data_IF_000230557920
#
_entry.id   IF_000230557920
#
_cell.length_a   1.000
_cell.length_b   1.000
_cell.length_c   1.000
_cell.angle_alpha   90.00
_cell.angle_beta   90.00
_cell.angle_gamma   90.00
#
_symmetry.space_group_name_H-M   'P 1'
#
loop_
_entity.id
_entity.type
_entity.pdbx_description
1 polymer ?
#
# COMPACT_ATOMS: atom_id res chain seq x y z
N UNK A 1 17.53 14.50 -3.27
CA UNK A 1 16.79 13.35 -2.98
C UNK A 1 16.92 12.37 -4.29
N UNK A 2 17.13 11.09 -3.57
CA UNK A 2 17.62 10.02 -4.61
C UNK A 2 15.90 9.50 -4.82
N UNK A 3 15.61 9.72 -6.34
CA UNK A 3 14.57 8.49 -6.84
C UNK A 3 14.21 7.56 -6.58
N UNK A 4 13.52 7.00 -6.33
CA UNK A 4 13.48 5.70 -6.41
C UNK A 4 13.29 4.81 -7.45
N UNK A 5 11.75 5.58 -7.91
CA UNK A 5 11.45 5.24 -9.23
C UNK A 5 10.62 6.36 -10.29
N UNK A 6 11.14 6.36 -11.42
CA UNK A 6 10.67 7.62 -12.53
C UNK A 6 10.17 6.51 -13.50
N UNK A 7 8.88 7.00 -13.94
CA UNK A 7 8.37 6.56 -15.44
C UNK A 7 8.10 7.91 -16.42
N UNK A 8 8.39 7.56 -17.87
CA UNK A 8 8.52 8.68 -18.88
C UNK A 8 7.43 8.45 -19.73
N UNK A 9 6.62 9.24 -20.15
CA UNK A 9 5.82 9.17 -21.63
C UNK A 9 4.98 8.14 -21.74
N UNK A 10 4.55 7.80 -20.18
CA UNK A 10 3.84 6.24 -20.10
C UNK A 10 2.30 6.62 -20.69
N UNK A 11 1.93 5.87 -21.75
CA UNK A 11 0.62 5.79 -22.48
C UNK A 11 -0.20 4.05 -22.38
N UNK A 12 -1.39 4.34 -22.30
CA UNK A 12 -1.89 2.94 -22.11
C UNK A 12 -3.44 3.46 -23.01
N UNK A 13 -3.68 2.01 -23.86
CA UNK A 13 -4.56 2.00 -24.35
C UNK A 13 -4.82 0.28 -24.54
N UNK A 14 -6.12 0.01 -24.61
CA UNK A 14 -7.08 -1.03 -24.46
C UNK A 14 -7.54 -1.06 -25.96
N UNK A 15 -7.20 -1.62 -27.45
CA UNK A 15 -8.12 -1.43 -28.24
C UNK A 15 -8.15 -0.08 -28.85
N UNK A 16 -9.25 0.81 -28.90
CA UNK A 16 -9.06 1.96 -29.28
C UNK A 16 -9.69 2.96 -28.04
N UNK A 17 -9.62 2.30 -27.17
CA UNK A 17 -10.09 3.34 -25.69
C UNK A 17 -8.91 3.62 -25.37
N UNK A 18 -7.72 5.08 -25.45
CA UNK A 18 -7.38 5.61 -24.14
C UNK A 18 -7.40 5.83 -22.70
N UNK A 19 -6.78 5.32 -21.73
CA UNK A 19 -6.93 5.14 -20.51
C UNK A 19 -6.21 6.34 -20.24
N UNK A 20 -4.83 6.79 -20.40
CA UNK A 20 -4.38 7.73 -19.92
C UNK A 20 -3.06 7.97 -20.87
N UNK A 21 -2.33 8.96 -20.69
CA UNK A 21 -1.38 9.68 -20.87
C UNK A 21 -0.36 10.61 -19.84
N UNK A 22 0.68 10.08 -19.25
CA UNK A 22 1.26 10.59 -18.43
C UNK A 22 2.62 11.09 -18.70
N UNK A 23 3.32 12.12 -19.08
CA UNK A 23 4.61 12.66 -19.03
C UNK A 23 5.21 12.33 -18.42
N UNK A 24 5.34 12.49 -16.63
CA UNK A 24 6.51 12.16 -16.19
C UNK A 24 5.66 11.53 -14.78
N UNK A 25 6.47 10.50 -14.04
CA UNK A 25 5.69 10.11 -12.65
C UNK A 25 7.08 9.92 -11.74
N UNK A 26 7.35 10.54 -11.10
CA UNK A 26 8.18 10.60 -9.80
C UNK A 26 7.92 9.98 -8.66
N UNK A 27 8.58 8.86 -7.79
CA UNK A 27 8.20 8.04 -6.67
C UNK A 27 9.42 8.35 -5.96
N UNK A 28 9.86 9.29 -4.59
CA UNK A 28 10.75 9.29 -4.33
C UNK A 28 10.71 8.98 -2.73
N UNK A 29 11.73 9.01 -2.25
CA UNK A 29 11.52 7.96 -0.95
C UNK A 29 10.58 8.65 0.08
N UNK A 30 10.11 7.54 0.64
CA UNK A 30 9.10 8.21 2.00
C UNK A 30 8.00 8.84 1.47
N UNK A 31 7.82 8.48 -0.29
CA UNK A 31 6.53 9.52 -0.62
C UNK A 31 5.32 8.21 -0.11
N UNK A 32 3.96 8.88 0.22
CA UNK A 32 3.08 8.65 0.34
C UNK A 32 1.75 8.99 -0.50
N UNK A 33 1.68 8.30 -1.29
CA UNK A 33 0.85 9.02 -2.81
C UNK A 33 -0.83 8.57 -2.87
N UNK A 34 -1.50 9.08 -2.58
CA UNK A 34 -3.27 8.64 -2.61
C UNK A 34 -2.89 8.70 -4.09
N UNK A 35 -3.75 7.50 -4.83
CA UNK A 35 -4.30 8.06 -6.51
C UNK A 35 -5.30 7.64 -6.59
N UNK A 36 -6.14 9.05 -6.80
CA UNK A 36 -7.50 8.88 -7.28
C UNK A 36 -8.12 8.89 -8.26
N UNK A 37 -9.09 8.77 -8.81
CA UNK A 37 -9.87 8.67 -9.86
C UNK A 37 -11.02 8.12 -10.53
N UNK A 38 -11.83 8.34 -11.35
CA UNK A 38 -12.57 7.41 -11.57
C UNK A 38 -12.65 5.99 -11.62
N UNK A 39 -13.62 5.15 -11.30
CA UNK A 39 -14.28 3.59 -11.99
C UNK A 39 -13.85 3.27 -13.30
N UNK A 40 -12.52 2.74 -13.83
CA UNK A 40 -12.43 2.16 -14.93
C UNK A 40 -11.23 3.21 -15.97
N UNK A 41 -10.83 4.32 -14.98
CA UNK A 41 -9.93 5.39 -15.65
C UNK A 41 -8.72 5.11 -15.81
N UNK A 42 -8.07 3.56 -15.09
CA UNK A 42 -6.84 2.99 -15.32
C UNK A 42 -6.00 3.08 -13.88
N UNK A 43 -6.43 3.37 -12.90
CA UNK A 43 -5.49 3.27 -11.52
C UNK A 43 -4.98 1.81 -11.50
N UNK A 44 -5.39 1.07 -11.20
CA UNK A 44 -5.01 -0.41 -11.55
C UNK A 44 -3.93 -0.57 -12.17
N UNK A 45 -4.27 -0.34 -13.55
CA UNK A 45 -3.32 -0.38 -14.91
C UNK A 45 -2.01 0.31 -14.25
N UNK A 46 -2.70 1.28 -13.96
CA UNK A 46 -1.18 2.11 -13.64
C UNK A 46 -0.21 1.77 -12.36
N UNK A 47 -0.56 1.25 -11.92
CA UNK A 47 0.12 0.50 -10.61
C UNK A 47 0.48 -1.12 -11.32
N UNK A 48 -0.24 -1.60 -11.95
CA UNK A 48 0.45 -2.71 -12.49
C UNK A 48 2.24 -2.60 -13.36
N UNK A 49 1.20 -1.18 -14.53
CA UNK A 49 2.64 -0.81 -14.91
C UNK A 49 3.70 -0.13 -14.25
N UNK A 50 3.81 0.05 -13.20
CA UNK A 50 4.73 0.88 -11.79
C UNK A 50 5.41 -0.60 -11.22
N UNK A 51 4.87 -1.45 -10.81
CA UNK A 51 5.09 -2.87 -10.36
C UNK A 51 5.92 -3.84 -11.50
N UNK A 52 5.63 -3.39 -13.16
CA UNK A 52 6.26 -4.08 -14.07
C UNK A 52 5.77 -5.41 -14.37
N UNK A 53 4.30 -5.22 -13.81
CA UNK A 53 3.53 -6.69 -14.21
C UNK A 53 2.45 -6.50 -15.75
N UNK A 54 2.62 -5.35 -16.00
CA UNK A 54 2.05 -5.04 -17.12
C UNK A 54 3.08 -3.96 -18.22
N UNK A 55 3.20 -4.12 -19.29
CA UNK A 55 4.16 -3.37 -20.66
C UNK A 55 2.82 -2.10 -20.83
N UNK A 56 3.30 -0.92 -20.29
CA UNK A 56 2.75 0.09 -20.83
C UNK A 56 2.53 -0.25 -22.35
N UNK A 57 1.44 0.54 -23.08
CA UNK A 57 1.47 0.83 -24.58
C UNK A 57 2.54 1.42 -25.36
N UNK A 58 3.24 2.92 -24.54
CA UNK A 58 4.26 2.95 -24.94
C UNK A 58 5.19 4.34 -23.68
N UNK A 59 6.14 4.39 -23.63
CA UNK A 59 6.77 4.91 -22.56
C UNK A 59 7.88 3.85 -21.95
N UNK A 60 8.41 4.15 -20.68
CA UNK A 60 9.03 3.43 -20.07
C UNK A 60 9.06 3.96 -18.28
N UNK A 61 9.71 2.87 -17.58
CA UNK A 61 9.46 2.64 -15.98
C UNK A 61 11.02 3.01 -15.72
N UNK A 62 12.09 3.93 -15.06
CA UNK A 62 12.93 3.49 -14.68
C UNK A 62 13.11 3.09 -13.40
N UNK A 63 14.91 2.73 -13.05
CA UNK A 63 14.71 2.72 -11.66
C UNK A 63 14.27 1.47 -11.16
N UNK A 64 14.44 0.28 -12.03
CA UNK A 64 14.09 -1.20 -11.81
C UNK A 64 15.36 -2.09 -12.18
N UNK A 65 15.53 -2.71 -11.60
CA UNK A 65 16.79 -3.51 -11.87
C UNK A 65 15.99 -4.88 -12.91
N UNK A 66 16.50 -4.87 -14.39
CA UNK A 66 15.90 -5.73 -15.34
C UNK A 66 15.76 -7.31 -14.61
N UNK A 67 15.16 -7.85 -15.86
CA UNK A 67 14.48 -8.63 -14.59
C UNK A 67 15.47 -10.11 -14.96
N UNK A 68 16.25 -10.51 -15.63
CA UNK A 68 17.39 -11.09 -15.23
C UNK A 68 18.15 -10.44 -14.14
N UNK A 69 19.05 -9.37 -13.94
CA UNK A 69 19.93 -9.05 -12.75
C UNK A 69 18.72 -9.83 -11.76
N UNK A 70 17.31 -9.78 -11.71
CA UNK A 70 17.11 -10.48 -10.44
C UNK A 70 16.73 -12.00 -9.84
N UNK A 71 17.43 -12.76 -10.88
CA UNK A 71 17.94 -14.08 -10.88
C UNK A 71 18.94 -14.18 -10.22
N UNK A 72 19.87 -13.44 -10.11
CA UNK A 72 20.86 -13.66 -9.69
C UNK A 72 21.22 -12.92 -8.20
N UNK A 73 20.35 -12.28 -8.02
CA UNK A 73 19.90 -11.36 -6.60
C UNK A 73 19.82 -12.42 -5.32
N UNK A 74 20.79 -13.12 -4.78
CA UNK A 74 20.53 -13.65 -3.33
C UNK A 74 19.83 -12.97 -2.11
N UNK A 75 19.96 -11.56 -2.34
CA UNK A 75 18.97 -10.88 -1.96
C UNK A 75 17.56 -10.96 -2.17
N UNK A 76 17.00 -10.61 -1.39
CA UNK A 76 15.14 -11.11 -1.69
C UNK A 76 14.63 -9.53 -1.17
N UNK A 77 15.21 -8.44 -1.62
CA UNK A 77 14.92 -7.06 -1.71
C UNK A 77 13.62 -6.52 -3.27
N UNK A 78 12.70 -6.96 -2.67
CA UNK A 78 11.81 -6.63 -3.90
C UNK A 78 11.34 -5.73 -3.96
N UNK A 79 11.89 -4.40 -5.02
CA UNK A 79 11.92 -3.20 -4.79
C UNK A 79 10.62 -2.49 -4.65
N UNK A 80 9.94 -2.97 -5.88
CA UNK A 80 8.37 -2.66 -6.04
C UNK A 80 7.42 -3.75 -5.79
N UNK A 81 6.53 -3.41 -4.83
CA UNK A 81 5.66 -4.56 -4.64
C UNK A 81 4.36 -4.34 -4.74
N UNK A 82 3.39 -5.30 -5.39
CA UNK A 82 2.20 -4.90 -5.61
C UNK A 82 1.33 -5.72 -4.85
N UNK A 83 0.25 -5.12 -4.22
CA UNK A 83 -0.60 -5.69 -3.38
C UNK A 83 -2.12 -5.35 -3.86
N UNK A 84 -2.50 -6.43 -4.59
CA UNK A 84 -3.62 -6.67 -5.39
C UNK A 84 -4.90 -6.24 -4.27
N UNK A 85 -6.10 -6.28 -4.69
CA UNK A 85 -7.05 -5.90 -4.00
C UNK A 85 -7.97 -7.13 -3.58
N UNK A 86 -7.77 -8.45 -4.47
CA UNK A 86 -7.65 -9.78 -4.25
C UNK A 86 -6.75 -10.78 -3.80
N UNK A 87 -6.35 -10.59 -3.10
CA UNK A 87 -4.65 -11.44 -2.39
C UNK A 87 -4.88 -12.74 -3.14
N UNK A 88 -4.02 -13.18 -4.00
CA UNK A 88 -3.78 -14.78 -4.33
C UNK A 88 -2.93 -15.44 -3.15
N UNK A 89 -3.04 -16.49 -2.34
CA UNK A 89 -2.60 -16.90 -1.31
C UNK A 89 -2.31 -18.38 -1.84
N UNK A 90 -1.42 -19.17 -1.41
CA UNK A 90 -0.74 -20.72 -1.71
C UNK A 90 -1.67 -21.27 -0.71
N UNK A 91 -1.92 -22.50 -1.16
CA UNK A 91 -2.89 -23.45 -1.11
C UNK A 91 -1.80 -24.23 0.14
N UNK A 92 -1.73 -23.82 1.38
CA UNK A 92 -1.04 -23.75 2.72
C UNK A 92 -1.33 -23.12 3.66
N UNK A 93 -0.32 -23.24 4.97
CA UNK A 93 -0.11 -22.84 6.09
C UNK A 93 -0.33 -21.12 5.81
N UNK A 94 -0.65 -20.37 7.11
CA UNK A 94 -0.68 -19.03 6.93
C UNK A 94 1.59 -18.57 6.63
N UNK A 95 2.03 -19.28 8.04
CA UNK A 95 3.36 -19.14 8.22
C UNK A 95 4.05 -19.28 6.46
N UNK A 96 3.79 -20.71 6.27
CA UNK A 96 4.13 -20.98 4.28
C UNK A 96 3.84 -19.95 3.69
N UNK A 97 3.16 -19.00 4.03
CA UNK A 97 2.30 -17.87 2.48
C UNK A 97 3.29 -16.64 3.16
N UNK A 98 3.53 -16.36 4.02
CA UNK A 98 4.21 -15.25 4.90
C UNK A 98 6.02 -15.44 4.64
N UNK A 99 6.47 -17.12 5.07
CA UNK A 99 7.94 -17.08 4.75
C UNK A 99 8.08 -17.05 3.32
N UNK A 100 7.27 -17.53 2.47
CA UNK A 100 7.61 -17.68 1.20
C UNK A 100 8.66 -16.38 0.56
N UNK A 101 7.82 -15.42 0.77
CA UNK A 101 9.02 -13.80 0.37
C UNK A 101 10.48 -13.74 1.27
N UNK A 102 11.22 -14.49 2.16
CA UNK A 102 11.98 -14.64 2.68
C UNK A 102 13.15 -15.89 2.56
N UNK A 103 11.69 -16.52 1.46
CA UNK A 103 12.16 -18.58 1.35
C UNK A 103 14.13 -18.44 1.75
N UNK A 104 14.40 -17.37 -0.25
CA UNK A 104 15.79 -17.76 -0.24
C UNK A 104 16.53 -16.54 0.24
N UNK A 105 16.57 -16.19 1.10
CA UNK A 105 16.98 -15.18 2.31
C UNK A 105 17.94 -16.17 2.62
N UNK A 106 20.02 -15.76 2.87
CA UNK A 106 20.30 -16.30 3.79
C UNK A 106 20.21 -16.74 5.20
N UNK A 107 18.80 -16.38 5.60
CA UNK A 107 18.51 -16.63 7.04
C UNK A 107 18.23 -17.78 7.27
N UNK A 108 19.21 -18.37 8.90
CA UNK A 108 18.40 -19.55 9.46
C UNK A 108 16.74 -20.31 9.76
N UNK A 109 16.52 -20.92 9.61
CA UNK A 109 15.40 -21.78 10.06
C UNK A 109 14.80 -20.31 11.52
N UNK A 110 15.31 -20.76 12.76
CA UNK A 110 15.21 -20.18 13.36
C UNK A 110 14.53 -18.31 13.28
N UNK A 111 15.52 -18.02 12.62
CA UNK A 111 15.70 -16.25 11.92
C UNK A 111 14.33 -16.46 11.04
N UNK A 112 14.03 -16.91 10.48
CA UNK A 112 13.06 -17.07 9.09
C UNK A 112 11.13 -17.06 10.45
N UNK A 113 12.05 -17.72 11.33
CA UNK A 113 10.50 -18.55 11.74
C UNK A 113 10.30 -16.70 12.70
N UNK A 114 11.06 -16.51 13.54
CA UNK A 114 11.47 -15.08 14.55
C UNK A 114 10.44 -14.24 13.29
N UNK A 115 10.86 -13.66 12.14
CA UNK A 115 10.46 -12.55 11.54
C UNK A 115 8.87 -12.85 10.63
N UNK A 116 8.56 -14.11 10.61
CA UNK A 116 7.22 -14.63 9.92
C UNK A 116 6.75 -14.33 11.05
N UNK A 117 6.66 -14.36 12.57
CA UNK A 117 5.92 -14.11 13.62
C UNK A 117 5.85 -12.74 13.92
N UNK A 118 7.04 -11.66 14.04
CA UNK A 118 6.87 -10.44 14.13
C UNK A 118 5.84 -10.07 12.55
N UNK A 119 6.20 -10.50 11.70
CA UNK A 119 5.41 -9.97 10.21
C UNK A 119 3.51 -10.42 10.70
N UNK A 120 3.25 -11.32 11.04
CA UNK A 120 1.85 -11.81 11.30
C UNK A 120 1.49 -10.77 13.08
N UNK A 121 2.48 -10.82 13.61
CA UNK A 121 1.60 -9.95 14.94
C UNK A 121 1.13 -8.28 14.40
N UNK A 122 2.42 -8.13 13.34
CA UNK A 122 1.93 -6.58 13.26
C UNK A 122 0.30 -6.91 12.25
N UNK A 123 -0.16 -7.88 12.01
CA UNK A 123 -1.66 -7.77 11.39
C UNK A 123 -2.10 -8.62 12.36
N UNK A 124 -2.21 -9.09 13.17
CA UNK A 124 -2.97 -9.55 14.50
C UNK A 124 -3.21 -11.46 14.07
N UNK A 125 -2.21 -11.88 13.77
CA UNK A 125 -2.79 -13.07 13.02
C UNK A 125 -1.28 -14.18 13.66
N UNK A 126 -0.54 -13.89 14.43
CA UNK A 126 0.39 -14.71 15.34
C UNK A 126 0.28 -16.01 15.41
N UNK A 127 -1.10 -16.37 16.08
CA UNK A 127 -1.86 -17.09 16.82
C UNK A 127 -2.45 -18.15 15.35
N UNK A 128 -2.54 -17.96 14.57
CA UNK A 128 -3.23 -18.46 13.43
C UNK A 128 -1.74 -19.03 12.81
N UNK A 129 -0.37 -18.89 13.37
CA UNK A 129 0.41 -19.40 11.86
C UNK A 129 0.57 -20.48 11.60
N UNK A 130 0.44 -21.61 12.02
CA UNK A 130 0.18 -22.78 11.81
C UNK A 130 -1.18 -23.46 11.12
N UNK A 131 -1.71 -22.62 11.46
CA UNK A 131 -3.03 -22.98 10.52
C UNK A 131 -3.35 -22.60 9.02
N UNK A 132 -4.24 -23.42 8.43
CA UNK A 132 -4.40 -23.61 6.74
C UNK A 132 -5.08 -22.51 6.43
N UNK A 133 -5.01 -21.38 5.38
CA UNK A 133 -5.52 -20.69 4.70
C UNK A 133 -6.55 -21.06 4.16
N UNK A 134 -7.67 -22.28 4.14
CA UNK A 134 -8.73 -22.63 4.01
C UNK A 134 -9.95 -22.07 5.19
N UNK A 135 -9.24 -22.06 6.46
CA UNK A 135 -9.99 -21.79 7.72
C UNK A 135 -10.04 -20.54 7.59
N UNK A 136 -9.16 -19.27 7.14
CA UNK A 136 -9.13 -17.88 6.87
C UNK A 136 -10.67 -17.43 6.46
N UNK A 137 -11.05 -16.20 6.88
CA UNK A 137 -12.15 -15.19 6.58
C UNK A 137 -11.20 -14.54 5.62
N UNK A 138 -12.19 -13.65 4.98
CA UNK A 138 -11.73 -13.25 3.36
C UNK A 138 -10.65 -11.57 4.24
N UNK A 139 -11.28 -11.35 5.17
CA UNK A 139 -10.18 -10.40 6.46
C UNK A 139 -8.54 -10.46 6.36
N UNK A 140 -8.72 -12.04 7.14
CA UNK A 140 -7.49 -12.44 7.51
C UNK A 140 -6.75 -12.45 6.14
N UNK A 141 -7.36 -13.47 5.27
CA UNK A 141 -6.46 -13.47 4.01
C UNK A 141 -5.75 -12.37 3.44
N UNK A 142 -6.54 -11.31 3.13
CA UNK A 142 -5.78 -9.46 3.10
C UNK A 142 -4.56 -9.69 3.96
N UNK A 143 -4.86 -9.70 5.21
CA UNK A 143 -3.70 -9.34 6.03
C UNK A 143 -2.53 -10.29 5.92
N UNK A 144 -2.54 -11.52 6.17
CA UNK A 144 -1.99 -12.15 5.31
C UNK A 144 -0.74 -11.81 4.06
N UNK A 145 -1.55 -11.56 2.82
CA UNK A 145 -0.53 -10.86 2.17
C UNK A 145 -0.13 -9.62 2.56
N UNK A 146 -0.90 -9.13 3.14
CA UNK A 146 0.15 -7.99 4.22
C UNK A 146 1.09 -8.28 4.69
N UNK A 147 1.14 -9.13 5.49
CA UNK A 147 2.07 -9.68 6.42
C UNK A 147 3.22 -10.18 5.46
N UNK A 148 3.06 -10.92 4.39
CA UNK A 148 3.94 -11.11 3.61
C UNK A 148 4.75 -9.77 2.39
N UNK A 149 3.80 -9.04 2.39
CA UNK A 149 4.07 -7.72 1.38
C UNK A 149 5.76 -7.16 2.67
N UNK A 150 4.82 -7.06 4.05
CA UNK A 150 5.66 -6.29 5.06
C UNK A 150 7.23 -6.93 5.48
N UNK A 151 7.02 -8.65 5.16
CA UNK A 151 7.99 -9.10 5.62
C UNK A 151 9.49 -8.62 4.35
N UNK A 152 9.20 -8.19 3.26
CA UNK A 152 9.95 -8.24 2.39
C UNK A 152 10.59 -6.73 2.11
N UNK A 153 10.29 -6.11 3.06
CA UNK A 153 10.36 -4.75 3.59
C UNK A 153 10.86 -3.78 1.83
N UNK A 154 9.43 -3.54 1.49
CA UNK A 154 10.15 -3.28 -0.21
C UNK A 154 10.25 -1.92 -0.12
N UNK A 155 11.13 -1.71 -1.11
CA UNK A 155 11.76 0.09 -1.44
C UNK A 155 10.20 0.73 -1.56
N UNK A 156 8.91 0.15 -2.42
CA UNK A 156 7.92 1.00 -2.89
C UNK A 156 6.72 -0.05 -2.92
N UNK A 157 5.98 -0.26 -1.90
CA UNK A 157 4.41 -0.90 -1.90
C UNK A 157 3.45 -0.05 -2.63
N UNK A 158 2.96 -1.24 -3.59
CA UNK A 158 1.95 -0.28 -4.61
C UNK A 158 0.55 -1.32 -3.72
N UNK A 159 -0.01 -0.15 -3.48
CA UNK A 159 -1.86 -0.84 -3.07
C UNK A 159 -2.89 -0.88 -3.96
N UNK A 160 -3.75 -1.42 -4.25
CA UNK A 160 -4.54 -1.35 -5.11
C UNK A 160 -5.71 -1.46 -3.98
N UNK A 161 -6.71 -0.49 -3.97
CA UNK A 161 -7.56 -0.96 -2.94
C UNK A 161 -7.47 -1.56 -1.66
N UNK A 162 -6.89 -1.63 -0.86
CA UNK A 162 -6.36 -2.46 0.28
C UNK A 162 -7.22 -2.50 1.59
N UNK A 163 -8.14 -2.02 1.54
CA UNK A 163 -9.03 -1.51 2.44
C UNK A 163 -10.90 -2.00 1.96
N UNK A 164 -11.04 -1.80 0.72
CA UNK A 164 -12.35 -2.32 0.52
C UNK A 164 -13.26 -3.27 0.88
N UNK A 165 -12.50 -4.53 1.64
CA UNK A 165 -13.40 -5.25 2.23
C UNK A 165 -13.20 -5.76 3.63
N UNK A 166 -12.26 -4.73 4.09
CA UNK A 166 -12.01 -5.23 5.54
C UNK A 166 -12.72 -4.30 6.66
N UNK A 167 -12.95 -4.73 7.48
CA UNK A 167 -13.48 -4.32 9.12
C UNK A 167 -12.45 -3.19 9.61
N UNK A 168 -12.60 -2.76 10.50
CA UNK A 168 -12.42 -1.50 11.08
C UNK A 168 -10.91 -1.78 11.75
N UNK A 169 -10.55 -3.47 12.54
CA UNK A 169 -9.83 -3.60 13.10
C UNK A 169 -8.52 -3.84 11.94
N UNK A 170 -9.14 -4.76 10.65
CA UNK A 170 -8.06 -4.77 10.08
C UNK A 170 -7.95 -3.66 9.03
N UNK A 171 -8.12 -2.69 9.24
CA UNK A 171 -7.82 -1.03 8.56
C UNK A 171 -6.77 -0.73 9.93
N UNK A 172 -6.86 -0.57 10.91
CA UNK A 172 -6.06 -0.29 12.00
C UNK A 172 -4.99 -1.05 11.56
N UNK A 173 -4.93 -1.91 11.64
CA UNK A 173 -4.25 -3.15 11.22
C UNK A 173 -3.23 -2.66 10.46
N UNK A 174 -3.77 -2.46 8.77
CA UNK A 174 -3.44 -1.90 7.91
C UNK A 174 -2.25 -1.07 7.90
N UNK A 175 -2.87 0.34 8.39
CA UNK A 175 -2.63 1.68 8.82
C UNK A 175 -0.79 1.27 10.01
N UNK A 176 -1.24 0.73 10.79
CA UNK A 176 0.00 0.42 11.58
C UNK A 176 0.98 0.10 10.61
N UNK A 177 0.73 -0.99 9.83
CA UNK A 177 1.47 -1.62 8.99
C UNK A 177 2.68 -0.70 8.08
N UNK A 178 1.34 0.28 7.25
CA UNK A 178 2.13 1.17 6.54
C UNK A 178 2.81 2.22 6.86
N UNK A 179 2.45 2.78 8.10
CA UNK A 179 3.52 3.74 9.09
C UNK A 179 4.77 3.33 9.29
N UNK A 180 4.78 1.96 9.77
CA UNK A 180 5.95 1.35 10.35
C UNK A 180 6.73 1.26 8.53
N UNK A 181 6.40 0.92 7.89
CA UNK A 181 6.88 0.85 6.06
C UNK A 181 7.48 2.28 5.74
N UNK A 182 6.65 3.49 6.21
CA UNK A 182 6.91 4.57 6.05
C UNK A 182 8.24 4.91 6.86
N UNK A 183 8.04 4.42 7.66
CA UNK A 183 8.82 5.32 8.93
C UNK A 183 10.76 4.60 8.32
N UNK A 184 11.05 3.26 8.08
CA UNK A 184 11.53 2.45 7.36
C UNK A 184 12.19 3.21 6.22
N UNK A 185 11.22 4.14 5.10
CA UNK A 185 11.95 4.69 4.53
C UNK A 185 11.42 4.10 3.68
N UNK A 186 10.19 3.69 2.96
CA UNK A 186 9.24 2.87 1.97
C UNK A 186 9.05 3.73 1.42
N UNK A 187 7.94 3.91 0.59
CA UNK A 187 6.95 4.62 -0.33
C UNK A 187 5.49 4.23 -0.49
N UNK A 188 4.74 4.65 -0.84
CA UNK A 188 3.46 4.12 -0.52
C UNK A 188 2.56 4.42 -1.81
N UNK A 189 2.14 3.91 -2.67
CA UNK A 189 0.85 4.51 -3.46
C UNK A 189 -0.28 3.88 -3.21
N UNK A 190 -1.58 4.58 -2.70
CA UNK A 190 -2.50 3.63 -2.12
C UNK A 190 -3.86 4.22 -2.87
N UNK A 191 -4.54 3.28 -3.79
CA UNK A 191 -5.92 3.09 -4.60
C UNK A 191 -6.96 3.02 -3.49
N UNK A 192 -7.81 3.97 -3.53
CA UNK A 192 -8.90 3.77 -2.46
C UNK A 192 -10.77 4.51 -2.97
N UNK A 193 -11.64 3.87 -3.09
CA UNK A 193 -12.91 4.82 -3.26
C UNK A 193 -12.97 5.77 -2.33
N UNK A 194 -12.87 5.39 -1.34
CA UNK A 194 -13.18 6.09 0.07
C UNK A 194 -12.37 6.80 1.11
N UNK A 195 -12.07 8.03 1.35
CA UNK A 195 -10.88 8.25 2.21
C UNK A 195 -11.54 8.17 3.85
N UNK A 196 -9.76 7.03 4.13
CA UNK A 196 -9.54 6.44 5.36
C UNK A 196 -8.97 6.78 6.08
N UNK A 197 -8.57 6.28 7.38
CA UNK A 197 -7.28 6.28 8.42
C UNK A 197 -6.15 5.96 7.29
N UNK A 198 -6.20 4.91 6.31
CA UNK A 198 -4.98 4.41 5.39
C UNK A 198 -4.67 5.96 4.59
N UNK A 199 -5.70 6.78 3.66
CA UNK A 199 -5.42 7.18 2.96
C UNK A 199 -5.11 8.74 3.41
N UNK A 200 -5.42 8.79 5.08
CA UNK A 200 -4.59 9.79 5.75
C UNK A 200 -3.42 9.83 5.95
N UNK A 201 -2.78 8.91 5.61
CA UNK A 201 -1.39 8.92 5.96
C UNK A 201 -0.57 9.56 4.65
N UNK A 202 -1.16 10.04 3.63
CA UNK A 202 -0.53 10.32 2.30
C UNK A 202 -0.48 11.79 2.41
N UNK A 203 0.53 12.05 1.87
CA UNK A 203 1.15 13.56 1.65
C UNK A 203 0.41 14.48 0.44
N UNK A 204 0.37 13.04 -0.90
CA UNK A 204 0.02 14.04 -2.17
C UNK A 204 -1.04 12.60 -2.73
N UNK A 205 -1.50 13.39 -3.67
CA UNK A 205 -2.55 12.77 -4.39
C UNK A 205 -2.27 12.89 -5.41
N UNK A 206 -2.15 11.70 -6.51
CA UNK A 206 -1.98 11.69 -7.70
C UNK A 206 -3.44 11.57 -8.31
N UNK A 207 -3.86 12.27 -9.22
CA UNK A 207 -5.45 11.93 -9.94
C UNK A 207 -5.39 12.10 -11.30
N UNK A 208 -5.92 11.00 -12.18
CA UNK A 208 -6.15 9.90 -13.24
C UNK A 208 -7.23 11.24 -13.38
N UNK A 209 -7.70 12.05 -14.49
CA UNK A 209 -8.34 12.79 -14.80
C UNK A 209 -8.26 13.52 -16.04
N UNK A 210 -9.71 12.95 -17.67
CA UNK A 210 -9.44 13.63 -18.78
C UNK A 210 -7.99 12.93 -19.15
N UNK A 211 -7.63 11.56 -18.78
CA UNK A 211 -6.48 11.12 -19.27
C UNK A 211 -5.02 11.39 -19.29
N UNK A 212 -5.32 12.37 -18.04
CA UNK A 212 -3.82 12.71 -17.52
C UNK A 212 -3.46 12.18 -16.13
N UNK A 213 -2.62 12.83 -15.53
CA UNK A 213 -1.94 12.48 -14.33
C UNK A 213 -2.31 14.01 -13.78
N UNK A 214 -2.82 14.11 -12.65
CA UNK A 214 -2.30 15.55 -12.01
C UNK A 214 -1.64 15.29 -10.58
N UNK A 215 -0.62 16.32 -10.38
CA UNK A 215 0.02 15.31 -8.97
C UNK A 215 -0.30 16.66 -8.13
N UNK A 216 -1.22 16.58 -6.95
CA UNK A 216 -1.08 17.97 -5.89
C UNK A 216 -0.84 17.68 -4.31
N UNK A 217 -0.53 18.70 -3.13
CA UNK A 217 -0.50 18.31 -2.21
C UNK A 217 -1.57 17.64 -1.90
N UNK A 218 -1.67 16.60 -0.95
CA UNK A 218 -2.67 16.41 0.28
C UNK A 218 -3.23 17.09 0.95
N UNK A 219 -3.72 18.44 1.31
CA UNK A 219 -4.21 18.63 2.49
C UNK A 219 -5.14 18.37 3.14
N UNK A 220 -4.44 17.72 4.30
CA UNK A 220 -4.93 17.68 5.50
C UNK A 220 -6.19 18.58 5.96
N UNK A 221 -7.26 17.99 6.30
CA UNK A 221 -8.29 18.98 7.23
C UNK A 221 -7.95 18.76 8.46
N UNK A 222 -7.25 19.73 9.17
CA UNK A 222 -6.90 19.40 10.53
C UNK A 222 -8.82 19.83 11.24
N UNK A 223 -9.83 18.88 11.54
CA UNK A 223 -10.66 19.16 12.49
C UNK A 223 -9.76 19.43 13.29
N UNK A 224 -9.79 20.72 14.25
CA UNK A 224 -10.00 21.70 15.57
C UNK A 224 -11.21 20.94 15.91
N UNK A 225 -10.76 20.36 16.68
CA UNK A 225 -11.81 19.92 18.11
C UNK A 225 -12.01 20.82 18.73
N UNK A 226 -13.18 22.20 17.99
CA UNK A 226 -13.50 23.16 19.47
C UNK A 226 -14.59 22.59 20.13
N UNK A 227 -13.81 21.90 21.05
CA UNK A 227 -14.69 21.83 22.55
C UNK A 227 -14.41 23.22 23.34
N UNK A 228 -15.43 24.30 23.11
CA UNK A 228 -15.56 25.32 23.86
C UNK A 228 -16.77 24.58 24.94
N UNK A 229 -16.31 24.18 25.67
CA UNK A 229 -17.12 24.17 27.49
C UNK A 229 -17.31 25.84 27.35
N UNK A 230 -18.84 25.84 27.03
CA UNK A 230 -19.16 27.43 27.76
C UNK A 230 -19.71 26.68 29.04
N UNK A 231 -19.01 26.93 30.38
CA UNK A 231 -19.44 27.12 31.72
C UNK A 231 -20.90 27.99 31.45
N UNK A 232 -21.70 28.05 31.71
CA UNK A 232 -22.89 28.90 32.07
C UNK A 232 -23.28 28.77 33.42
N UNK A 233 -22.27 29.94 34.54
CA UNK A 233 -22.44 30.05 35.43
C UNK A 233 -23.89 30.69 36.11
N UNK A 234 -24.74 29.76 36.58
CA UNK A 234 -25.79 30.57 37.21
C UNK A 234 -25.05 31.85 38.11
N UNK A 235 -25.93 32.67 38.00
CA UNK A 235 -25.94 33.79 39.00
C UNK A 235 -27.29 34.09 39.34
N UNK A 236 -27.67 33.52 40.74
CA UNK A 236 -29.03 33.92 41.14
C UNK A 236 -28.79 35.31 41.96
N UNK A 237 -29.80 35.98 41.49
CA UNK A 237 -29.69 37.47 42.05
C UNK A 237 -31.00 37.70 42.62
N UNK A 238 -31.20 37.54 44.13
CA UNK A 238 -32.38 37.94 44.54
C UNK A 238 -32.28 39.33 44.66
N UNK A 239 -33.62 40.03 44.59
CA UNK A 239 -33.99 41.41 45.09
C UNK A 239 -35.70 42.10 45.08
N UNK A 240 -36.09 41.81 45.83
CA UNK A 240 -37.48 42.89 46.11
C UNK A 240 -38.73 42.59 45.58
#
# INVERSE_FOLDING_TARGET
>A
MTIKLTAQQLSMRFKDRVLFHIPEIAIGPNDAIYLKGDNGVGKTTLLKILAGLLPPSNGKVLGRKPWWQRLFLTSATSEVIYLHQSPYLFDNTVYQNVVYGIRFSGLSAHEKRAQVITALRMVGLETLADEHISVLSGGEKQRVAMARAWILKPSILLMDEPSASLDQESIERLVIMARDLLERGSSLVITSHQTNALTALCKKQWWIKDRQLIESPLLQIVKENNDNHTNTSHASTFRN
#
